data_IF_681724370607
#
_entry.id   IF_681724370607
#
_cell.length_a   1.000
_cell.length_b   1.000
_cell.length_c   1.000
_cell.angle_alpha   90.00
_cell.angle_beta   90.00
_cell.angle_gamma   90.00
#
_symmetry.space_group_name_H-M   'P 1'
#
loop_
_entity.id
_entity.type
_entity.pdbx_description
1 polymer ?
#
# COMPACT_ATOMS: atom_id res chain seq x y z
N UNK A 1 -10.81 6.69 -9.59
CA UNK A 1 -10.97 7.67 -10.73
C UNK A 1 -10.36 6.74 -12.02
N UNK A 2 -8.76 6.54 -11.86
CA UNK A 2 -7.86 6.09 -12.76
C UNK A 2 -8.60 4.37 -12.78
N UNK A 3 -9.06 3.63 -12.33
CA UNK A 3 -9.69 1.83 -12.19
C UNK A 3 -10.98 2.11 -12.19
N UNK A 4 -11.32 2.72 -12.85
CA UNK A 4 -13.35 3.01 -13.04
C UNK A 4 -13.32 2.12 -14.16
N UNK A 5 -12.55 1.68 -14.94
CA UNK A 5 -12.46 0.48 -16.29
C UNK A 5 -12.81 -0.84 -15.66
N UNK A 6 -12.20 -0.74 -14.74
CA UNK A 6 -11.72 -2.16 -14.02
C UNK A 6 -13.13 -2.38 -12.81
N UNK A 7 -13.13 -1.16 -12.64
CA UNK A 7 -14.33 -1.18 -11.41
C UNK A 7 -15.90 -1.36 -11.46
N UNK A 8 -16.15 -1.31 -12.88
CA UNK A 8 -17.32 -2.01 -13.46
C UNK A 8 -16.99 -3.40 -13.80
N UNK A 9 -16.10 -3.54 -14.15
CA UNK A 9 -15.85 -5.41 -14.35
C UNK A 9 -15.60 -6.46 -12.72
N UNK A 10 -15.53 -6.01 -11.58
CA UNK A 10 -15.66 -6.51 -10.62
C UNK A 10 -16.90 -6.05 -9.73
N UNK A 11 -17.67 -7.23 -8.87
CA UNK A 11 -18.84 -7.12 -8.50
C UNK A 11 -18.46 -6.15 -7.22
N UNK A 12 -17.72 -6.24 -6.31
CA UNK A 12 -17.29 -5.23 -5.43
C UNK A 12 -17.32 -3.98 -5.52
N UNK A 13 -17.07 -3.40 -6.60
CA UNK A 13 -16.74 -2.05 -7.13
C UNK A 13 -17.82 -1.52 -8.29
N UNK A 14 -18.57 -1.96 -8.63
CA UNK A 14 -19.60 -1.76 -9.58
C UNK A 14 -20.39 -0.78 -9.09
N UNK A 15 -20.35 -0.78 -7.63
CA UNK A 15 -21.67 0.22 -6.67
C UNK A 15 -21.32 1.82 -6.54
N UNK A 16 -19.51 1.75 -6.66
CA UNK A 16 -19.07 2.99 -6.17
C UNK A 16 -19.90 4.24 -6.58
N UNK A 17 -20.01 5.49 -6.50
CA UNK A 17 -20.57 6.78 -7.20
C UNK A 17 -20.31 7.04 -8.21
N UNK A 18 -18.86 6.90 -8.74
CA UNK A 18 -18.20 7.70 -10.08
C UNK A 18 -18.75 6.40 -11.34
N UNK A 19 -18.55 5.02 -10.77
CA UNK A 19 -18.85 3.52 -11.49
C UNK A 19 -20.33 3.85 -12.02
N UNK A 20 -20.80 4.07 -10.89
CA UNK A 20 -22.32 3.64 -11.25
C UNK A 20 -23.14 5.21 -11.70
N UNK A 21 -22.50 6.11 -12.14
CA UNK A 21 -22.59 7.25 -12.85
C UNK A 21 -23.83 8.51 -11.57
N UNK A 22 -23.50 8.25 -10.08
CA UNK A 22 -24.13 9.02 -9.31
C UNK A 22 -23.31 10.28 -8.89
N UNK A 23 -21.73 10.11 -9.10
CA UNK A 23 -20.96 11.86 -9.12
C UNK A 23 -19.93 11.27 -10.39
N UNK A 24 -20.04 12.69 -11.02
CA UNK A 24 -19.37 12.94 -12.98
C UNK A 24 -17.58 12.61 -12.40
N UNK A 25 -17.22 11.83 -13.23
CA UNK A 25 -15.40 12.01 -13.44
C UNK A 25 -14.60 13.37 -13.09
N UNK A 26 -15.59 14.46 -13.66
CA UNK A 26 -14.70 16.26 -13.37
C UNK A 26 -15.13 16.31 -11.91
N UNK A 27 -16.32 16.19 -11.37
CA UNK A 27 -16.71 16.71 -9.87
C UNK A 27 -15.87 15.41 -8.91
N UNK A 28 -15.60 14.21 -9.36
CA UNK A 28 -14.58 13.67 -8.70
C UNK A 28 -13.24 13.67 -8.53
N UNK A 29 -12.37 14.34 -9.92
CA UNK A 29 -11.15 14.82 -10.06
C UNK A 29 -11.13 16.19 -9.28
N UNK A 30 -12.12 17.02 -9.45
CA UNK A 30 -12.21 18.57 -8.88
C UNK A 30 -11.96 18.16 -7.55
N UNK A 31 -12.48 18.13 -6.41
CA UNK A 31 -12.79 17.18 -5.48
C UNK A 31 -11.06 16.95 -4.36
N UNK A 32 -10.77 15.85 -5.53
CA UNK A 32 -9.50 15.29 -5.52
C UNK A 32 -8.13 16.01 -5.67
N UNK A 33 -8.55 16.96 -6.50
CA UNK A 33 -7.77 18.17 -6.46
C UNK A 33 -7.43 19.00 -5.86
N UNK A 34 -8.32 19.33 -5.46
CA UNK A 34 -8.70 20.51 -4.06
C UNK A 34 -8.21 20.13 -2.78
N UNK A 35 -8.54 18.85 -2.38
CA UNK A 35 -8.65 18.20 -1.36
C UNK A 35 -6.66 17.57 -0.76
N UNK A 36 -6.25 17.35 -2.48
CA UNK A 36 -4.68 16.99 -2.08
C UNK A 36 -3.77 18.49 -2.23
N UNK A 37 -4.73 19.40 -3.16
CA UNK A 37 -3.63 20.91 -2.75
C UNK A 37 -3.71 21.19 -1.12
N UNK A 38 -5.18 21.16 -0.78
CA UNK A 38 -5.44 21.77 0.76
C UNK A 38 -4.30 20.73 1.73
N UNK A 39 -4.39 19.14 1.73
CA UNK A 39 -3.51 18.56 2.46
C UNK A 39 -1.95 18.68 2.18
N UNK A 40 -1.30 19.16 1.27
CA UNK A 40 0.05 19.37 0.91
C UNK A 40 0.25 20.57 1.44
N UNK A 41 -0.84 21.56 1.23
CA UNK A 41 -0.70 22.81 2.23
C UNK A 41 -0.35 23.09 3.31
N UNK A 42 -1.29 21.94 4.34
CA UNK A 42 -1.48 22.13 5.79
C UNK A 42 -0.12 21.31 5.89
N UNK A 43 0.69 20.30 5.23
CA UNK A 43 1.78 19.47 5.83
C UNK A 43 2.85 20.56 5.85
N UNK A 44 2.95 22.11 4.46
CA UNK A 44 4.24 22.38 4.29
C UNK A 44 4.36 23.34 5.78
N UNK A 45 2.95 23.69 6.52
CA UNK A 45 3.54 24.11 7.41
C UNK A 45 3.68 23.32 9.03
N UNK A 46 3.41 22.27 8.65
CA UNK A 46 4.29 21.40 10.03
C UNK A 46 5.48 21.22 9.55
N UNK A 47 6.24 20.47 8.53
CA UNK A 47 7.30 21.19 8.24
C UNK A 47 7.33 20.16 6.86
N UNK A 48 8.83 21.23 5.58
CA UNK A 48 8.60 20.51 4.16
C UNK A 48 9.09 19.53 3.90
N UNK A 49 9.52 18.66 4.56
CA UNK A 49 10.13 17.08 4.67
C UNK A 49 8.95 16.37 4.65
N UNK A 50 8.04 16.31 5.40
CA UNK A 50 6.53 15.30 5.40
C UNK A 50 5.89 15.89 4.05
N UNK A 51 6.06 16.86 3.63
CA UNK A 51 5.14 17.72 2.41
C UNK A 51 5.90 16.75 1.49
N UNK A 52 7.06 16.57 1.32
CA UNK A 52 7.72 15.96 0.63
C UNK A 52 7.45 15.05 0.06
N UNK A 53 7.96 14.08 1.48
CA UNK A 53 7.56 12.67 1.12
C UNK A 53 6.04 12.00 1.19
N UNK A 54 5.39 12.80 1.82
CA UNK A 54 3.86 12.67 1.48
C UNK A 54 3.37 13.15 0.18
N UNK A 55 4.00 13.67 -0.65
CA UNK A 55 3.68 13.95 -2.09
C UNK A 55 4.56 13.14 -2.86
N UNK A 56 5.58 12.63 -2.53
CA UNK A 56 6.19 11.70 -3.49
C UNK A 56 5.43 10.26 -3.07
N UNK A 57 5.09 9.74 -2.03
CA UNK A 57 4.30 8.56 -2.17
C UNK A 57 2.84 8.78 -2.31
N UNK A 58 2.45 9.79 -2.55
CA UNK A 58 1.16 10.26 -3.26
C UNK A 58 1.50 10.02 -5.08
N UNK A 59 2.58 10.58 -5.79
CA UNK A 59 2.84 10.20 -7.04
C UNK A 59 3.40 9.03 -7.18
N UNK A 60 4.01 8.34 -6.49
CA UNK A 60 4.43 6.88 -5.94
C UNK A 60 3.08 5.69 -6.42
N UNK A 61 2.46 6.40 -5.42
CA UNK A 61 0.74 5.53 -5.58
C UNK A 61 -0.07 5.51 -6.45
N UNK A 62 -0.60 7.29 -6.66
CA UNK A 62 -1.12 7.40 -7.78
C UNK A 62 -1.22 7.93 -9.26
N UNK A 63 0.61 7.63 -9.47
CA UNK A 63 1.18 8.06 -10.97
C UNK A 63 1.58 6.26 -11.24
N UNK A 64 2.77 6.37 -10.70
CA UNK A 64 3.29 4.51 -10.92
C UNK A 64 2.56 3.51 -10.83
N UNK A 65 2.05 3.28 -9.72
CA UNK A 65 1.55 2.30 -9.16
C UNK A 65 0.41 2.21 -10.11
N UNK A 66 -0.88 3.04 -10.20
CA UNK A 66 -2.07 3.01 -10.75
C UNK A 66 -1.81 2.82 -12.26
N UNK A 67 -1.55 3.88 -12.99
CA UNK A 67 -1.31 3.86 -13.98
C UNK A 67 -0.40 2.68 -14.71
N UNK A 68 0.76 2.38 -14.22
CA UNK A 68 1.82 1.56 -14.77
C UNK A 68 1.54 0.46 -14.21
N UNK A 69 1.98 0.43 -13.06
CA UNK A 69 2.52 -1.64 -12.63
C UNK A 69 1.01 -2.31 -12.36
N UNK A 70 0.51 -1.72 -11.68
CA UNK A 70 -1.12 -2.48 -11.63
C UNK A 70 -1.81 -3.20 -12.76
N UNK A 71 -1.00 -2.76 -14.18
CA UNK A 71 -1.66 -3.16 -15.30
C UNK A 71 -0.69 -4.26 -15.96
N UNK A 72 0.25 -3.88 -15.73
CA UNK A 72 1.87 -4.50 -16.11
C UNK A 72 2.79 -5.25 -15.70
N UNK A 73 2.71 -5.79 -14.23
CA UNK A 73 3.16 -6.55 -13.27
C UNK A 73 2.46 -7.20 -12.60
N UNK A 74 3.06 -8.84 -12.17
CA UNK A 74 2.48 -9.17 -10.94
C UNK A 74 3.04 -9.18 -9.95
N UNK A 75 4.13 -8.43 -9.76
CA UNK A 75 4.57 -7.71 -8.55
C UNK A 75 4.07 -6.30 -8.19
N UNK A 76 2.80 -5.68 -8.47
CA UNK A 76 2.11 -4.89 -8.56
C UNK A 76 1.73 -4.65 -7.20
N UNK A 77 1.22 -5.21 -6.23
CA UNK A 77 1.09 -5.81 -4.80
C UNK A 77 2.52 -5.60 -4.03
N UNK A 78 3.56 -5.90 -4.53
CA UNK A 78 4.84 -5.48 -3.69
C UNK A 78 5.31 -4.39 -3.69
N UNK A 79 5.72 -3.81 -5.24
CA UNK A 79 5.64 -2.35 -5.16
C UNK A 79 4.73 -1.08 -4.72
N UNK A 80 3.28 -1.77 -4.75
CA UNK A 80 2.45 -0.59 -4.62
C UNK A 80 2.58 -0.56 -3.16
N UNK A 81 2.47 -1.43 -2.40
CA UNK A 81 2.71 -1.87 -0.99
C UNK A 81 3.44 -0.60 -0.29
N UNK A 82 4.39 -0.15 -0.93
CA UNK A 82 5.91 0.47 -0.48
C UNK A 82 5.43 2.03 0.18
N UNK A 83 3.89 2.53 -0.84
CA UNK A 83 3.28 3.66 -0.20
C UNK A 83 2.41 3.43 0.70
N UNK A 84 1.97 2.14 0.62
CA UNK A 84 0.84 1.55 1.79
C UNK A 84 1.50 1.73 2.96
N UNK A 85 3.08 1.64 3.10
CA UNK A 85 3.41 1.22 4.13
C UNK A 85 4.45 2.52 4.66
N UNK A 86 4.25 3.39 4.35
CA UNK A 86 5.06 5.17 4.60
C UNK A 86 4.39 5.71 5.99
N UNK A 87 3.09 5.62 6.28
CA UNK A 87 2.59 6.19 7.28
C UNK A 87 3.11 6.16 8.17
N UNK A 88 3.60 5.22 8.66
CA UNK A 88 4.60 5.32 10.33
C UNK A 88 5.74 6.35 10.12
N UNK A 89 6.33 6.39 8.98
CA UNK A 89 7.42 7.53 8.26
C UNK A 89 7.32 8.63 8.21
N UNK A 90 5.55 8.82 7.62
CA UNK A 90 5.40 10.41 7.51
C UNK A 90 4.95 10.97 8.96
N UNK A 91 3.87 10.16 9.82
CA UNK A 91 3.77 10.70 11.23
C UNK A 91 4.34 10.84 12.20
N UNK A 92 5.84 9.96 11.85
CA UNK A 92 7.11 10.17 13.04
C UNK A 92 7.65 11.54 12.04
N UNK A 93 8.08 11.95 11.05
CA UNK A 93 8.92 12.78 10.46
C UNK A 93 7.93 14.26 10.81
N UNK A 94 6.21 14.04 10.84
CA UNK A 94 5.59 15.22 10.87
C UNK A 94 5.64 15.81 12.61
N UNK A 95 6.24 14.87 13.30
CA UNK A 95 6.37 15.08 15.01
C UNK A 95 7.98 15.61 14.99
N UNK A 96 9.04 14.80 14.76
CA UNK A 96 10.54 15.16 14.83
C UNK A 96 10.80 16.24 14.00
N UNK A 97 10.12 16.17 12.53
CA UNK A 97 11.26 16.74 11.27
C UNK A 97 12.51 15.81 11.02
N UNK A 98 12.44 14.33 11.49
CA UNK A 98 14.11 13.98 11.43
C UNK A 98 13.03 12.27 10.68
N UNK A 99 14.05 11.32 10.07
CA UNK A 99 13.86 9.86 9.27
C UNK A 99 15.10 9.28 10.81
N UNK A 100 14.08 8.44 11.06
CA UNK A 100 14.85 7.68 12.58
C UNK A 100 14.86 5.87 11.80
N UNK A 101 15.37 5.51 12.72
CA UNK A 101 15.72 4.03 12.14
C UNK A 101 13.98 3.23 12.85
N UNK A 102 13.86 3.75 13.82
CA UNK A 102 12.61 3.15 14.35
C UNK A 102 11.14 3.44 13.34
N UNK A 103 10.66 4.19 12.49
CA UNK A 103 9.46 4.24 11.58
C UNK A 103 10.22 3.69 10.30
N UNK A 104 11.57 3.67 10.18
CA UNK A 104 11.73 2.57 8.65
C UNK A 104 11.53 1.51 9.09
N UNK A 105 11.81 0.85 10.56
CA UNK A 105 11.50 -0.29 10.96
C UNK A 105 9.75 -0.75 11.08
N UNK A 106 9.23 0.22 11.41
CA UNK A 106 7.83 0.04 11.31
C UNK A 106 7.38 0.35 9.58
N UNK A 107 8.16 0.94 8.98
CA UNK A 107 8.02 0.57 6.93
C UNK A 107 8.11 -0.65 6.79
N UNK A 108 9.23 -1.40 7.40
CA UNK A 108 9.48 -2.67 6.59
C UNK A 108 8.69 -3.39 6.89
N UNK A 109 8.03 -3.49 8.01
CA UNK A 109 7.10 -4.35 8.66
C UNK A 109 6.08 -4.42 8.55
N UNK A 110 5.29 -3.10 7.46
CA UNK A 110 4.24 -3.26 6.95
C UNK A 110 4.08 -3.71 5.66
N UNK A 111 5.36 -2.92 5.01
CA UNK A 111 5.80 -3.52 3.66
C UNK A 111 6.25 -5.24 3.49
N UNK A 112 6.23 -6.16 3.67
CA UNK A 112 6.45 -7.41 4.27
C UNK A 112 5.06 -7.79 4.45
N UNK A 113 4.49 -7.44 5.65
CA UNK A 113 2.86 -7.92 5.91
C UNK A 113 2.33 -8.04 4.33
N UNK A 114 2.60 -6.96 3.36
CA UNK A 114 1.28 -6.55 2.71
C UNK A 114 1.30 -7.45 1.81
N UNK A 115 2.57 -7.85 1.04
CA UNK A 115 2.34 -9.11 -0.03
C UNK A 115 1.75 -10.42 0.51
N UNK A 116 1.93 -11.11 1.34
CA UNK A 116 0.65 -12.17 1.71
C UNK A 116 -0.40 -11.83 2.17
N UNK A 117 -0.60 -10.89 2.85
CA UNK A 117 -2.19 -10.62 2.83
C UNK A 117 -3.06 -10.55 2.12
N UNK A 118 -2.35 -9.24 0.75
CA UNK A 118 -2.62 -9.00 -0.53
C UNK A 118 -3.14 -10.59 -1.01
N UNK A 119 -1.96 -11.10 -1.28
CA UNK A 119 -1.83 -12.37 -2.13
C UNK A 119 -3.32 -13.48 -1.75
N UNK A 120 -3.45 -13.66 -0.34
CA UNK A 120 -4.66 -14.20 0.23
C UNK A 120 -5.90 -14.31 -0.35
N UNK A 121 -6.27 -12.83 -0.80
CA UNK A 121 -7.17 -12.18 -0.78
C UNK A 121 -7.29 -12.38 -2.21
N UNK A 122 -6.35 -12.08 -3.27
CA UNK A 122 -6.42 -12.19 -4.73
C UNK A 122 -6.27 -14.02 -4.60
N UNK A 123 -6.23 -14.82 -4.10
CA UNK A 123 -6.78 -16.16 -4.44
C UNK A 123 -7.67 -16.70 -4.03
N UNK A 124 -8.58 -16.23 -3.14
CA UNK A 124 -10.03 -16.20 -2.54
C UNK A 124 -10.90 -15.31 -4.01
N UNK A 125 -10.34 -14.59 -4.67
CA UNK A 125 -11.36 -13.50 -5.58
C UNK A 125 -10.40 -13.76 -6.71
N UNK A 126 -9.99 -14.81 -7.11
CA UNK A 126 -8.84 -15.60 -8.65
C UNK A 126 -9.84 -15.02 -9.52
N UNK A 127 -11.26 -15.62 -9.60
CA UNK A 127 -12.05 -14.78 -10.76
C UNK A 127 -12.02 -13.51 -11.33
N UNK A 128 -12.83 -12.60 -10.11
CA UNK A 128 -12.73 -11.63 -10.32
C UNK A 128 -11.53 -10.53 -11.33
N UNK A 129 -10.60 -10.99 -10.43
CA UNK A 129 -9.47 -10.46 -11.26
C UNK A 129 -8.80 -10.68 -12.15
N UNK A 130 -9.30 -12.41 -12.50
CA UNK A 130 -9.05 -13.10 -13.77
C UNK A 130 -10.06 -12.06 -15.02
N UNK A 131 -11.10 -12.24 -14.88
CA UNK A 131 -12.10 -11.41 -15.51
C UNK A 131 -12.40 -9.78 -15.64
N UNK A 132 -11.24 -9.31 -14.95
CA UNK A 132 -11.00 -7.99 -14.58
C UNK A 132 -9.43 -7.64 -15.37
N UNK A 133 -8.88 -8.62 -15.91
CA UNK A 133 -7.84 -8.23 -16.78
C UNK A 133 -6.16 -7.98 -16.07
N UNK A 134 -6.60 -8.25 -14.50
CA UNK A 134 -5.35 -7.25 -13.79
C UNK A 134 -4.43 -9.05 -13.44
N UNK A 135 -3.06 -8.22 -13.86
CA UNK A 135 -1.85 -9.64 -13.85
C UNK A 135 -1.44 -10.16 -12.24
N UNK A 136 -2.49 -10.31 -11.19
CA UNK A 136 -1.99 -10.50 -9.92
C UNK A 136 -1.57 -11.96 -9.95
N UNK A 137 -0.38 -12.21 -9.17
CA UNK A 137 0.63 -13.19 -8.76
C UNK A 137 -0.22 -14.71 -8.57
N UNK A 138 -1.02 -15.11 -8.58
CA UNK A 138 -1.71 -16.50 -8.58
C UNK A 138 -2.27 -16.09 -10.14
N UNK A 139 -2.59 -15.59 -10.75
CA UNK A 139 -3.39 -15.76 -12.43
C UNK A 139 -1.75 -15.80 -12.96
N UNK A 140 -0.55 -15.30 -12.86
CA UNK A 140 0.40 -15.38 -13.84
C UNK A 140 1.59 -16.70 -13.38
N UNK A 141 1.44 -16.69 -12.27
CA UNK A 141 2.57 -17.64 -11.76
C UNK A 141 1.84 -19.13 -10.92
N UNK A 142 0.63 -18.92 -11.08
CA UNK A 142 -0.14 -20.17 -10.25
C UNK A 142 -0.43 -19.96 -8.39
N UNK A 143 -1.52 -20.59 -8.17
CA UNK A 143 -1.56 -20.71 -7.03
C UNK A 143 -0.08 -21.30 -5.82
N UNK A 144 0.33 -22.09 -6.38
CA UNK A 144 1.35 -23.17 -5.64
C UNK A 144 2.28 -21.92 -5.51
N UNK A 145 2.88 -21.17 -6.40
CA UNK A 145 3.68 -20.37 -6.55
C UNK A 145 3.63 -18.98 -5.28
N UNK A 146 2.66 -18.60 -5.59
CA UNK A 146 2.01 -17.66 -4.77
C UNK A 146 2.09 -18.22 -3.34
N UNK A 147 1.48 -19.08 -3.23
CA UNK A 147 1.81 -19.44 -1.64
C UNK A 147 2.95 -19.91 -0.78
N UNK A 148 3.75 -20.47 -1.70
CA UNK A 148 5.49 -20.28 -1.68
C UNK A 148 5.98 -18.76 -1.33
N UNK A 149 5.41 -18.13 -2.37
CA UNK A 149 5.92 -16.61 -1.99
C UNK A 149 5.13 -16.25 -0.40
N UNK A 150 4.17 -16.24 0.07
CA UNK A 150 3.45 -15.67 1.02
C UNK A 150 4.55 -16.16 2.20
N UNK A 151 4.77 -17.37 2.20
CA UNK A 151 5.59 -18.07 3.11
C UNK A 151 6.76 -17.63 3.73
N UNK A 152 7.87 -17.30 2.25
CA UNK A 152 8.61 -16.40 2.18
C UNK A 152 8.73 -14.85 2.65
N UNK A 153 7.47 -14.44 2.54
CA UNK A 153 7.97 -12.82 2.88
C UNK A 153 6.83 -13.37 4.28
N UNK A 154 5.98 -13.90 4.85
CA UNK A 154 5.52 -14.06 6.68
C UNK A 154 7.22 -14.36 6.77
N UNK A 155 8.37 -15.08 6.38
CA UNK A 155 9.72 -15.68 7.56
C UNK A 155 10.38 -14.39 7.32
N UNK A 156 10.25 -13.58 6.16
CA UNK A 156 11.22 -12.12 6.40
C UNK A 156 9.75 -11.23 6.83
N UNK A 157 8.88 -11.46 7.35
CA UNK A 157 8.40 -10.31 8.25
C UNK A 157 9.07 -10.72 9.48
N UNK A 158 8.90 -12.12 9.96
CA UNK A 158 8.71 -12.28 11.17
C UNK A 158 10.51 -12.01 11.86
N UNK A 159 11.38 -12.09 10.34
CA UNK A 159 12.64 -11.51 10.69
C UNK A 159 13.12 -10.06 11.23
N UNK A 160 12.45 -9.27 10.81
CA UNK A 160 12.55 -7.81 10.49
C UNK A 160 11.25 -7.45 11.64
N UNK A 161 10.16 -8.03 12.33
CA UNK A 161 9.81 -7.59 13.23
C UNK A 161 10.57 -8.02 14.89
N UNK A 162 11.86 -8.81 14.93
CA UNK A 162 13.30 -8.54 15.71
C UNK A 162 13.65 -7.55 15.99
N UNK A 163 14.01 -6.49 14.59
CA UNK A 163 14.48 -5.39 14.74
C UNK A 163 14.39 -4.51 15.64
N UNK A 164 13.11 -4.14 15.80
CA UNK A 164 13.34 -3.17 17.52
C UNK A 164 13.34 -3.71 18.21
N UNK A 165 14.04 -4.83 18.56
CA UNK A 165 14.19 -5.40 19.83
C UNK A 165 15.95 -5.38 19.72
N UNK A 166 16.67 -6.03 18.63
CA UNK A 166 17.71 -5.92 18.16
C UNK A 166 18.23 -4.53 18.29
N UNK A 167 17.96 -3.71 18.16
CA UNK A 167 17.87 -2.30 17.89
C UNK A 167 18.15 -1.21 19.34
N UNK A 168 17.25 -2.09 19.95
CA UNK A 168 17.03 -1.46 21.94
C UNK A 168 16.09 -0.28 21.79
N UNK A 169 14.84 -0.50 20.70
CA UNK A 169 14.13 0.41 20.56
C UNK A 169 12.48 -0.49 20.92
N UNK A 170 12.76 -1.53 21.74
CA UNK A 170 11.50 -2.38 21.93
C UNK A 170 11.60 -3.27 23.11
N UNK A 171 10.72 -3.75 23.87
CA UNK A 171 11.06 -4.58 25.38
C UNK A 171 10.69 -5.41 25.11
N UNK A 172 10.60 -6.23 26.63
CA UNK A 172 10.37 -7.41 26.25
C UNK A 172 8.96 -8.14 25.72
N UNK A 173 8.23 -6.91 26.55
CA UNK A 173 6.53 -7.51 25.88
C UNK A 173 6.15 -7.52 24.43
N UNK A 174 6.92 -6.37 23.82
CA UNK A 174 6.86 -6.72 22.48
C UNK A 174 7.59 -8.11 22.03
N UNK A 175 8.60 -8.49 22.44
CA UNK A 175 9.03 -9.41 22.04
C UNK A 175 8.50 -10.66 22.04
N UNK A 176 7.35 -10.95 23.41
CA UNK A 176 6.33 -11.80 23.76
C UNK A 176 5.17 -11.50 23.00
N UNK A 177 4.60 -10.41 22.47
CA UNK A 177 3.99 -10.57 21.10
C UNK A 177 4.33 -10.76 19.99
N UNK A 178 5.97 -10.67 19.58
CA UNK A 178 6.27 -11.22 18.26
C UNK A 178 6.43 -12.39 18.29
N UNK A 179 6.57 -13.29 18.98
CA UNK A 179 6.76 -14.65 18.67
C UNK A 179 5.51 -15.78 19.18
N UNK A 180 4.12 -15.28 19.82
CA UNK A 180 3.00 -15.84 20.19
C UNK A 180 2.22 -15.76 18.96
#
# INVERSE_FOLDING_TARGET
LADHRIDRLMDRTRKRPVVSGKVSFYEALFLAVILGFAGILILLFINSLTALLTFSSMIGYAGVYTFYLKHNTSQNIVIGGLAGAAPPLLGWVAVTGSIDVLPLTLVAIIFLWTPPHFWALAIDRIDDYRNAGVPMLPITHGIKHTKKSMVLYTLLLFMVCLLPIILHQAYLIYLLGTVM
#
